data_IF_479168828277
#
_entry.id   IF_479168828277
#
_cell.length_a   1.000
_cell.length_b   1.000
_cell.length_c   1.000
_cell.angle_alpha   90.00
_cell.angle_beta   90.00
_cell.angle_gamma   90.00
#
_symmetry.space_group_name_H-M   'P 1'
#
loop_
_entity.id
_entity.type
_entity.pdbx_description
1 polymer ?
#
# COMPACT_ATOMS: atom_id res chain seq x y z
N UNK A 1 -10.30 -4.65 26.26
CA UNK A 1 -9.78 -4.98 25.43
C UNK A 1 -10.92 -5.13 23.96
N UNK A 2 -10.98 -4.40 22.65
CA UNK A 2 -11.76 -4.74 21.46
C UNK A 2 -11.87 -5.93 21.29
N UNK A 3 -12.78 -6.09 20.87
CA UNK A 3 -13.14 -8.35 20.67
C UNK A 3 -13.26 -7.91 19.03
N UNK A 4 -12.09 -8.77 18.33
CA UNK A 4 -11.85 -9.25 16.94
C UNK A 4 -13.12 -8.88 16.33
N UNK A 5 -14.51 -9.09 16.46
CA UNK A 5 -15.61 -8.87 16.21
C UNK A 5 -16.03 -7.09 16.11
N UNK A 6 -15.69 -6.39 17.02
CA UNK A 6 -15.66 -5.16 17.04
C UNK A 6 -15.00 -4.13 16.08
N UNK A 7 -14.04 -5.19 16.39
CA UNK A 7 -12.32 -4.25 15.22
C UNK A 7 -13.07 -5.03 13.50
N UNK A 8 -13.54 -6.13 13.18
CA UNK A 8 -13.55 -6.32 11.73
C UNK A 8 -15.05 -5.51 11.16
N UNK A 9 -16.12 -4.97 12.48
CA UNK A 9 -16.99 -4.50 12.28
C UNK A 9 -16.73 -3.16 11.99
N UNK A 10 -15.80 -2.26 12.45
CA UNK A 10 -14.94 -1.21 11.92
C UNK A 10 -15.04 -0.60 10.86
N UNK A 11 -13.62 -1.92 10.26
CA UNK A 11 -13.08 -1.72 9.18
C UNK A 11 -14.41 -1.86 7.91
N UNK A 12 -15.09 -2.83 8.38
CA UNK A 12 -16.66 -3.29 7.22
C UNK A 12 -16.73 -1.91 6.84
N UNK A 13 -17.45 -0.94 8.12
CA UNK A 13 -17.61 0.21 7.56
C UNK A 13 -16.95 1.70 7.28
N UNK A 14 -15.73 1.24 6.88
CA UNK A 14 -14.47 2.47 6.05
C UNK A 14 -13.82 2.52 7.26
N UNK A 15 -13.25 2.15 8.10
CA UNK A 15 -12.10 1.94 9.13
C UNK A 15 -10.88 2.42 8.17
N UNK A 16 -10.79 4.32 8.35
CA UNK A 16 -9.33 4.93 7.79
C UNK A 16 -7.98 4.04 8.62
N UNK A 17 -7.13 4.03 7.82
CA UNK A 17 -5.97 3.28 8.25
C UNK A 17 -4.94 3.78 9.47
N UNK A 18 -5.22 5.08 9.26
CA UNK A 18 -4.79 5.94 10.83
C UNK A 18 -5.60 5.74 11.93
N UNK A 19 -6.47 4.74 11.82
CA UNK A 19 -7.53 4.67 13.01
C UNK A 19 -7.54 3.67 13.83
N UNK A 20 -6.31 2.76 12.76
CA UNK A 20 -5.73 1.15 13.69
C UNK A 20 -4.75 1.61 14.16
N UNK A 21 -4.44 0.81 15.18
CA UNK A 21 -3.17 0.59 16.10
C UNK A 21 -2.43 -0.01 15.18
N UNK A 22 -0.93 -0.28 15.37
CA UNK A 22 -0.06 -1.08 14.54
C UNK A 22 -0.50 -2.37 14.74
N UNK A 23 -0.40 -3.00 15.99
CA UNK A 23 -0.77 -4.35 16.23
C UNK A 23 -2.14 -4.56 15.50
N UNK A 24 -3.18 -3.84 15.43
CA UNK A 24 -4.94 -4.25 14.44
C UNK A 24 -4.03 -4.01 13.04
N UNK A 25 -3.37 -3.02 12.81
CA UNK A 25 -3.05 -3.28 11.13
C UNK A 25 -2.08 -4.26 10.61
N UNK A 26 -1.13 -5.13 11.35
CA UNK A 26 -0.46 -5.86 11.10
C UNK A 26 -1.38 -7.24 11.07
N UNK A 27 -2.10 -7.14 11.84
CA UNK A 27 -3.09 -8.24 12.16
C UNK A 27 -3.83 -8.21 10.69
N UNK A 28 -4.17 -7.41 10.29
CA UNK A 28 -4.93 -7.37 8.63
C UNK A 28 -4.26 -7.08 7.34
N UNK A 29 -3.04 -6.67 7.66
CA UNK A 29 -2.34 -6.72 6.35
C UNK A 29 -2.26 -7.98 5.67
N UNK A 30 -2.02 -7.74 4.63
CA UNK A 30 -1.44 -8.89 3.76
C UNK A 30 0.22 -8.33 3.07
N UNK A 31 0.79 -9.33 3.20
CA UNK A 31 2.15 -8.84 3.17
C UNK A 31 2.54 -9.75 1.23
N UNK A 32 2.91 -8.59 0.10
CA UNK A 32 3.13 -8.74 -0.71
C UNK A 32 4.49 -8.58 -1.49
N UNK A 33 4.90 -8.63 -2.51
CA UNK A 33 6.34 -7.99 -3.01
C UNK A 33 6.34 -7.01 -2.83
N UNK A 34 5.45 -6.08 -3.18
CA UNK A 34 5.70 -4.53 -1.93
C UNK A 34 6.43 -4.10 -1.43
N UNK A 35 6.03 -4.81 -0.15
CA UNK A 35 6.37 -4.86 1.16
C UNK A 35 7.77 -5.01 1.26
N UNK A 36 8.45 -6.12 0.34
CA UNK A 36 10.15 -6.65 0.75
C UNK A 36 10.93 -5.45 -0.68
N UNK A 37 9.89 -5.08 -1.63
CA UNK A 37 10.86 -3.68 -2.37
C UNK A 37 10.35 -2.73 -1.48
N UNK A 38 9.77 -2.50 -0.47
CA UNK A 38 9.98 -0.82 0.18
C UNK A 38 10.87 -1.45 1.09
N UNK A 39 11.48 -2.33 1.76
CA UNK A 39 12.15 -2.54 2.92
C UNK A 39 13.64 -2.61 1.95
N UNK A 40 13.92 -3.05 0.82
CA UNK A 40 15.15 -3.11 0.08
C UNK A 40 15.20 -2.05 -0.18
N UNK A 41 14.39 -0.86 -0.52
CA UNK A 41 14.74 0.31 -0.90
C UNK A 41 14.79 1.42 0.10
N UNK A 42 14.30 0.95 1.29
CA UNK A 42 14.73 1.97 2.42
C UNK A 42 16.27 1.88 3.04
N UNK A 43 16.37 0.39 2.98
CA UNK A 43 17.79 0.23 3.66
C UNK A 43 18.63 0.20 2.19
N UNK A 44 18.53 0.69 1.42
CA UNK A 44 19.68 1.12 0.38
C UNK A 44 19.57 2.94 0.37
N UNK A 45 18.95 3.24 1.53
CA UNK A 45 18.85 4.79 1.76
C UNK A 45 17.71 5.80 0.36
N UNK A 46 17.00 4.91 0.29
CA UNK A 46 16.30 5.38 -1.11
C UNK A 46 15.26 6.17 -0.47
N UNK A 47 14.84 7.39 -1.60
CA UNK A 47 13.33 7.61 -1.10
C UNK A 47 12.29 7.21 -2.29
N UNK A 48 11.02 6.76 -1.42
CA UNK A 48 9.94 6.50 -2.30
C UNK A 48 8.83 6.87 -2.41
N UNK A 49 8.42 7.15 -3.57
CA UNK A 49 7.04 7.99 -3.77
C UNK A 49 5.73 7.10 -4.48
N UNK A 50 5.45 6.54 -3.45
CA UNK A 50 4.05 6.12 -3.58
C UNK A 50 2.86 6.94 -4.54
N UNK A 51 2.56 6.57 -5.55
CA UNK A 51 1.06 7.24 -6.03
C UNK A 51 0.35 6.22 -6.65
N UNK A 52 -0.69 6.44 -6.86
CA UNK A 52 -2.31 5.93 -7.49
C UNK A 52 -3.47 6.58 -6.80
N UNK A 53 -4.78 6.19 -7.00
CA UNK A 53 -5.82 6.40 -6.53
C UNK A 53 -6.16 6.75 -4.97
N UNK A 54 -7.10 7.39 -4.68
CA UNK A 54 -7.41 7.19 -3.28
C UNK A 54 -8.38 6.05 -2.61
N UNK A 55 -7.61 5.11 -1.91
CA UNK A 55 -7.88 4.15 -1.86
C UNK A 55 -6.90 3.02 -2.31
N UNK A 56 -6.05 3.14 -2.86
CA UNK A 56 -4.67 1.98 -2.97
C UNK A 56 -4.52 1.59 -2.07
N UNK A 57 -4.17 2.47 -1.02
CA UNK A 57 -3.57 1.65 0.50
C UNK A 57 -1.88 2.39 0.83
N UNK A 58 -1.78 3.96 0.12
CA UNK A 58 -0.42 4.29 0.04
C UNK A 58 0.07 4.77 1.45
N UNK A 59 -1.27 5.14 2.16
CA UNK A 59 -1.26 5.69 3.42
C UNK A 59 -0.78 3.73 4.74
N UNK A 60 -1.15 2.45 4.75
CA UNK A 60 -1.21 1.86 5.19
C UNK A 60 -0.13 0.94 5.07
N UNK A 61 0.71 1.24 3.45
CA UNK A 61 2.04 0.67 3.00
C UNK A 61 3.24 1.62 4.14
N UNK A 62 2.99 2.75 4.19
CA UNK A 62 3.87 3.72 5.19
C UNK A 62 3.54 3.30 6.53
N UNK A 63 2.30 3.32 7.00
CA UNK A 63 2.33 2.94 8.38
C UNK A 63 2.80 1.64 8.93
N UNK A 64 2.58 1.03 8.08
CA UNK A 64 3.53 -0.36 8.22
C UNK A 64 4.79 -0.72 7.81
N UNK A 65 6.02 0.32 7.53
CA UNK A 65 7.01 0.77 7.80
C UNK A 65 7.38 1.35 8.92
N UNK A 66 6.60 2.77 8.96
CA UNK A 66 7.42 3.05 10.31
C UNK A 66 7.82 2.60 11.73
N UNK A 67 6.85 0.96 11.44
CA UNK A 67 7.15 0.44 13.08
C UNK A 67 8.64 -0.41 12.89
N UNK A 68 9.26 -0.41 11.44
CA UNK A 68 10.25 -1.19 11.34
C UNK A 68 11.36 0.12 10.80
N UNK A 69 10.71 1.41 10.65
CA UNK A 69 11.55 2.24 10.00
C UNK A 69 10.94 3.78 10.92
N UNK A 70 11.64 3.78 12.04
CA UNK A 70 10.84 4.81 12.65
C UNK A 70 11.00 6.78 12.21
N UNK A 71 9.71 7.44 12.83
CA UNK A 71 9.93 8.64 12.58
C UNK A 71 11.07 9.36 13.02
N UNK A 72 11.65 9.90 12.51
CA UNK A 72 12.98 10.96 13.01
C UNK A 72 14.39 10.67 12.11
N UNK A 73 14.04 9.47 12.06
CA UNK A 73 15.23 8.56 10.95
C UNK A 73 15.17 8.90 9.50
N UNK A 74 13.81 8.68 9.42
CA UNK A 74 13.04 8.48 7.90
C UNK A 74 12.51 9.62 7.74
N UNK A 75 12.13 10.03 6.39
CA UNK A 75 11.43 11.13 6.25
C UNK A 75 9.90 10.37 5.60
N UNK A 76 8.83 10.93 5.93
CA UNK A 76 7.62 10.37 5.31
C UNK A 76 6.56 11.46 5.27
N UNK A 77 5.79 11.46 3.82
CA UNK A 77 4.77 12.15 3.99
C UNK A 77 3.70 11.22 3.58
N UNK A 78 2.62 11.29 4.64
CA UNK A 78 1.59 10.42 4.87
C UNK A 78 0.14 11.01 3.73
N UNK A 79 0.05 12.28 2.88
CA UNK A 79 -0.68 12.46 2.09
C UNK A 79 0.13 14.31 1.95
N UNK A 80 0.23 14.37 0.38
CA UNK A 80 0.52 15.49 -0.18
C UNK A 80 -0.15 16.56 -0.16
N UNK A 81 -1.75 15.85 -0.41
CA UNK A 81 -3.03 16.94 -0.29
C UNK A 81 -3.07 17.57 0.78
N UNK A 82 -2.13 17.84 1.69
CA UNK A 82 -2.64 18.44 3.35
C UNK A 82 -2.13 19.59 3.10
N UNK A 83 -1.13 19.68 2.25
CA UNK A 83 0.03 21.00 1.85
C UNK A 83 -0.74 22.03 0.85
N UNK A 84 -0.90 23.05 1.62
CA UNK A 84 -1.85 24.01 0.48
C UNK A 84 -1.27 25.14 -0.15
N UNK A 85 0.54 24.79 -0.14
CA UNK A 85 1.35 25.11 -1.30
C UNK A 85 2.29 23.93 -1.61
N UNK A 86 2.54 23.53 -2.58
CA UNK A 86 3.51 22.26 -3.22
C UNK A 86 5.10 23.20 -2.99
N UNK A 87 4.87 23.99 -2.91
CA UNK A 87 6.87 24.99 -2.94
C UNK A 87 7.21 24.73 -1.71
N UNK A 88 5.99 24.27 -0.34
CA UNK A 88 6.58 24.39 0.92
C UNK A 88 7.08 22.86 0.83
N UNK A 89 6.02 22.07 0.60
CA UNK A 89 6.34 20.75 0.72
C UNK A 89 8.01 20.57 -0.49
N UNK A 90 7.76 20.86 -1.19
CA UNK A 90 9.29 20.89 -2.28
C UNK A 90 10.66 21.24 -1.39
N UNK A 91 10.29 22.32 -0.75
CA UNK A 91 11.35 23.07 -0.15
C UNK A 91 11.79 21.66 0.97
N UNK A 92 10.93 20.86 1.74
CA UNK A 92 11.02 20.10 2.80
C UNK A 92 11.80 18.64 2.40
N UNK A 93 10.89 17.94 0.93
CA UNK A 93 11.52 17.17 0.30
C UNK A 93 12.88 17.51 -0.25
N UNK A 94 13.08 18.37 -0.85
CA UNK A 94 14.53 19.69 -0.95
C UNK A 94 15.19 19.03 0.36
N UNK A 95 15.34 19.41 1.00
CA UNK A 95 16.36 19.28 2.43
C UNK A 95 16.28 17.82 2.94
N UNK A 96 15.45 17.12 3.04
CA UNK A 96 15.59 15.65 3.16
C UNK A 96 16.24 14.58 2.30
N UNK A 97 16.09 15.17 0.77
CA UNK A 97 16.79 14.63 -0.29
C UNK A 97 18.47 14.52 -0.27
N UNK A 98 18.49 16.00 0.19
CA UNK A 98 20.12 16.79 -0.14
C UNK A 98 20.66 16.22 1.26
N UNK A 99 20.46 15.53 2.40
CA UNK A 99 20.70 15.32 3.79
C UNK A 99 20.70 13.27 3.57
N UNK A 100 20.23 12.56 2.32
CA UNK A 100 20.63 11.45 1.89
C UNK A 100 19.56 11.01 3.01
N UNK A 101 18.32 11.33 3.22
CA UNK A 101 17.05 10.80 4.23
C UNK A 101 16.17 10.15 3.41
N UNK A 102 16.45 8.74 3.65
CA UNK A 102 15.66 7.80 3.11
C UNK A 102 14.31 7.99 3.53
N UNK A 103 12.86 7.57 2.69
CA UNK A 103 11.50 7.84 3.61
C UNK A 103 10.74 7.37 2.26
N UNK A 104 9.26 7.42 2.36
CA UNK A 104 7.70 6.87 1.31
C UNK A 104 7.23 8.30 1.73
N UNK A 105 7.15 8.72 0.73
CA UNK A 105 6.19 9.78 0.34
C UNK A 105 5.18 9.17 -0.14
N UNK A 106 3.28 9.51 0.04
CA UNK A 106 2.38 8.89 -0.95
C UNK A 106 1.80 10.58 -1.45
N UNK A 107 2.02 10.69 -2.68
CA UNK A 107 1.40 11.57 -3.66
C UNK A 107 0.96 11.02 -4.54
N UNK A 108 -0.53 11.43 -4.78
CA UNK A 108 -1.26 11.17 -5.89
C UNK A 108 -0.78 11.39 -7.85
N UNK A 109 -0.69 11.34 -8.75
CA UNK A 109 -0.39 11.13 -10.11
C UNK A 109 -0.61 12.72 -10.25
N UNK A 110 -1.81 13.29 -10.03
CA UNK A 110 -2.24 14.78 -10.61
C UNK A 110 -1.15 15.89 -9.83
N UNK A 111 -1.28 15.66 -8.34
CA UNK A 111 0.01 16.61 -8.01
C UNK A 111 0.73 16.46 -8.22
N UNK A 112 1.43 14.75 -8.14
CA UNK A 112 3.19 14.67 -8.57
C UNK A 112 3.74 15.46 -9.95
N UNK A 113 2.34 15.22 -10.89
CA UNK A 113 2.90 15.43 -12.37
C UNK A 113 3.02 17.00 -12.03
N UNK A 114 2.17 17.60 -11.30
CA UNK A 114 2.16 19.33 -11.25
C UNK A 114 3.34 20.23 -10.74
N UNK A 115 3.66 18.99 -9.80
CA UNK A 115 5.16 19.61 -8.61
C UNK A 115 6.51 19.46 -10.04
N UNK A 116 6.38 17.97 -10.76
CA UNK A 116 7.52 17.95 -12.25
C UNK A 116 7.25 18.94 -12.63
N UNK A 117 6.20 19.29 -13.73
CA UNK A 117 5.92 20.19 -14.92
C UNK A 117 6.38 21.81 -14.05
N UNK A 118 6.04 21.97 -12.76
CA UNK A 118 6.21 23.42 -13.43
C UNK A 118 6.91 24.01 -12.05
N UNK A 119 7.95 22.83 -11.24
CA UNK A 119 9.46 23.25 -10.45
C UNK A 119 10.33 22.29 -11.03
N UNK A 120 10.69 21.60 -11.68
CA UNK A 120 11.53 20.70 -12.34
C UNK A 120 13.10 21.59 -12.31
N UNK A 121 12.91 22.97 -12.94
CA UNK A 121 13.84 23.80 -12.90
C UNK A 121 14.65 24.33 -11.55
N UNK A 122 13.86 24.31 -10.45
CA UNK A 122 14.02 24.79 -9.06
C UNK A 122 14.61 23.53 -7.89
N UNK A 123 13.74 22.26 -8.28
CA UNK A 123 14.23 21.36 -8.06
C UNK A 123 14.63 19.78 -8.62
N UNK A 124 15.93 19.38 -8.71
CA UNK A 124 16.49 18.90 -9.54
C UNK A 124 15.86 17.26 -9.52
N UNK A 125 15.93 16.92 -8.82
CA UNK A 125 15.56 15.56 -8.50
C UNK A 125 13.90 15.34 -9.25
N UNK A 126 13.36 16.31 -9.35
CA UNK A 126 11.79 16.17 -9.86
C UNK A 126 11.93 15.65 -11.57
N UNK A 127 13.27 16.22 -11.63
CA UNK A 127 13.33 15.15 -13.39
C UNK A 127 13.77 13.75 -13.13
N UNK A 128 13.91 13.60 -12.28
CA UNK A 128 14.09 11.80 -12.24
C UNK A 128 12.40 11.40 -11.86
N UNK A 129 11.81 12.14 -11.27
CA UNK A 129 10.54 11.77 -10.66
C UNK A 129 9.81 11.35 -12.15
N UNK A 130 9.85 12.61 -13.22
CA UNK A 130 9.27 13.00 -14.41
C UNK A 130 9.34 11.40 -15.06
N UNK A 131 10.64 11.83 -15.11
CA UNK A 131 11.25 10.68 -16.20
C UNK A 131 10.75 9.10 -15.91
N UNK A 132 10.42 8.69 -14.53
CA UNK A 132 9.67 7.72 -13.99
C UNK A 132 8.27 7.50 -14.19
N UNK A 133 7.81 8.71 -14.30
CA UNK A 133 6.09 9.12 -14.32
C UNK A 133 5.62 8.46 -16.01
N UNK A 134 6.59 9.16 -16.63
CA UNK A 134 6.50 9.43 -18.30
C UNK A 134 7.28 7.88 -18.61
N UNK A 135 8.07 6.90 -18.23
CA UNK A 135 8.22 5.87 -18.53
C UNK A 135 7.23 4.74 -17.87
N UNK A 136 6.47 4.62 -16.77
CA UNK A 136 5.39 4.10 -16.44
C UNK A 136 4.26 4.39 -17.92
N UNK A 137 4.42 5.41 -18.21
CA UNK A 137 3.04 4.99 -19.10
C UNK A 137 3.17 4.93 -20.39
N UNK A 138 4.68 4.47 -21.10
CA UNK A 138 5.34 4.01 -22.10
C UNK A 138 5.37 2.57 -21.77
N UNK A 139 4.50 1.34 -21.93
CA UNK A 139 4.61 0.10 -21.84
C UNK A 139 4.85 -0.43 -23.46
N UNK A 140 6.24 0.03 -23.46
CA UNK A 140 6.95 -0.39 -24.85
C UNK A 140 8.49 -1.09 -24.31
N UNK A 141 8.77 -2.04 -24.67
CA UNK A 141 10.44 -2.54 -23.70
C UNK A 141 11.42 -2.77 -25.25
N UNK A 142 11.18 -1.54 -26.02
CA UNK A 142 12.43 -1.15 -26.70
C UNK A 142 13.05 0.09 -26.99
N UNK A 143 12.76 1.07 -25.75
CA UNK A 143 13.60 1.98 -25.30
C UNK A 143 13.46 2.74 -24.23
N UNK A 144 13.56 2.04 -23.01
CA UNK A 144 13.84 2.43 -21.49
C UNK A 144 15.30 2.95 -21.36
N UNK A 145 15.12 4.57 -21.48
CA UNK A 145 15.96 5.41 -20.99
C UNK A 145 16.95 4.78 -19.94
N UNK A 146 18.27 4.84 -19.46
CA UNK A 146 18.95 4.28 -18.60
C UNK A 146 18.27 5.81 -17.83
N UNK A 147 17.50 5.28 -16.54
CA UNK A 147 17.01 5.85 -15.60
C UNK A 147 17.78 5.77 -14.19
N UNK A 148 17.84 6.40 -13.64
CA UNK A 148 18.89 6.12 -12.22
C UNK A 148 17.72 6.55 -11.22
N UNK A 149 18.47 5.25 -10.56
CA UNK A 149 17.35 4.75 -9.46
C UNK A 149 18.02 4.47 -8.19
N UNK A 150 18.86 5.34 -8.18
CA UNK A 150 19.87 5.23 -7.13
C UNK A 150 19.49 5.83 -5.92
N UNK A 151 18.88 6.94 -5.77
CA UNK A 151 18.82 7.46 -4.94
C UNK A 151 16.66 8.12 -4.41
N UNK A 152 16.21 8.06 -5.66
CA UNK A 152 14.79 8.08 -5.39
C UNK A 152 14.24 7.12 -6.47
N UNK A 153 13.05 6.55 -5.90
CA UNK A 153 11.85 5.50 -7.00
C UNK A 153 10.70 6.04 -6.95
N UNK A 154 9.94 6.35 -7.88
CA UNK A 154 8.19 6.21 -8.06
C UNK A 154 7.90 5.12 -8.25
N UNK A 155 6.60 4.69 -7.64
CA UNK A 155 5.87 3.50 -7.65
C UNK A 155 4.29 3.80 -8.04
N UNK A 156 3.81 3.16 -8.74
CA UNK A 156 2.46 3.63 -9.12
C UNK A 156 1.51 2.11 -8.32
N UNK A 157 0.39 2.43 -7.61
CA UNK A 157 -0.30 1.52 -7.24
C UNK A 157 -1.63 1.00 -8.02
N UNK A 158 -1.94 1.95 -8.82
CA UNK A 158 -3.05 1.72 -9.90
C UNK A 158 -3.26 0.38 -10.36
N UNK A 159 -2.27 -0.13 -11.28
CA UNK A 159 -1.87 -1.26 -11.64
C UNK A 159 -1.83 -2.26 -11.50
N UNK A 160 -2.05 -2.66 -9.87
CA UNK A 160 -1.53 -3.81 -9.09
C UNK A 160 -3.39 -4.68 -9.29
N UNK A 161 -2.61 -5.73 -9.64
CA UNK A 161 -3.86 -6.85 -9.58
C UNK A 161 -4.00 -7.46 -8.52
N UNK A 162 -4.39 -6.87 -7.46
CA UNK A 162 -4.70 -6.85 -5.85
C UNK A 162 -5.24 -8.55 -5.76
N UNK A 163 -6.35 -8.90 -6.63
CA UNK A 163 -6.78 -10.00 -6.51
C UNK A 163 -6.11 -11.72 -7.17
N UNK A 164 -5.07 -11.46 -7.10
CA UNK A 164 -4.29 -12.83 -7.19
C UNK A 164 -4.69 -13.97 -6.23
N UNK A 165 -5.16 -15.13 -6.90
CA UNK A 165 -5.04 -16.01 -5.68
C UNK A 165 -4.50 -16.13 -4.48
N UNK A 166 -3.17 -15.56 -4.49
CA UNK A 166 -2.07 -16.19 -3.73
C UNK A 166 -2.70 -14.73 -2.37
N UNK A 167 -3.16 -13.80 -2.86
CA UNK A 167 -3.36 -12.82 -2.13
C UNK A 167 -4.97 -12.66 -1.15
N UNK A 168 -5.99 -13.60 -1.90
CA UNK A 168 -6.81 -14.32 -1.86
C UNK A 168 -6.96 -15.09 -0.59
N UNK A 169 -6.39 -16.28 -0.63
CA UNK A 169 -5.72 -17.16 -0.09
C UNK A 169 -5.51 -16.64 1.07
N UNK A 170 -4.42 -15.75 1.45
CA UNK A 170 -3.73 -15.18 2.44
C UNK A 170 -5.23 -14.08 3.13
N UNK A 171 -5.88 -13.97 2.83
CA UNK A 171 -6.89 -12.95 3.02
C UNK A 171 -7.99 -13.65 3.76
N UNK A 172 -8.35 -15.15 2.88
CA UNK A 172 -9.47 -16.13 3.75
C UNK A 172 -8.42 -16.72 4.98
N UNK A 173 -7.25 -17.32 4.79
CA UNK A 173 -6.55 -17.69 5.90
C UNK A 173 -6.40 -16.78 7.07
N UNK A 174 -6.07 -15.53 7.42
CA UNK A 174 -6.17 -14.54 8.18
C UNK A 174 -7.37 -14.29 8.92
N UNK A 175 -8.38 -14.06 8.33
CA UNK A 175 -9.89 -13.99 8.62
C UNK A 175 -10.34 -15.44 9.40
N UNK A 176 -10.28 -16.31 8.36
CA UNK A 176 -10.57 -17.95 9.10
C UNK A 176 -9.86 -18.70 10.39
N UNK A 177 -8.65 -18.00 10.93
CA UNK A 177 -7.44 -18.23 12.00
C UNK A 177 -8.12 -17.39 12.89
N UNK A 178 -6.88 -16.15 13.26
CA UNK A 178 -6.61 -15.15 14.02
C UNK A 178 -8.35 -14.88 14.84
N UNK A 179 -9.09 -13.76 13.82
CA UNK A 179 -10.15 -13.54 14.02
C UNK A 179 -11.42 -14.05 14.49
N UNK A 180 -11.58 -15.19 13.51
CA UNK A 180 -13.08 -16.25 13.80
C UNK A 180 -12.80 -16.81 14.60
N UNK A 181 -11.95 -17.71 15.25
CA UNK A 181 -11.66 -18.35 16.39
C UNK A 181 -11.49 -18.08 17.68
N UNK A 182 -11.12 -16.71 17.98
CA UNK A 182 -11.04 -16.02 19.60
C UNK A 182 -12.26 -15.08 19.55
N UNK A 183 -12.11 -15.20 20.88
CA UNK A 183 -13.26 -14.19 21.86
C UNK A 183 -14.67 -14.75 21.58
N UNK A 184 -15.17 -16.11 21.45
CA UNK A 184 -16.36 -16.41 21.53
C UNK A 184 -16.50 -17.55 22.08
N UNK A 185 -16.24 -17.27 23.87
CA UNK A 185 -17.25 -18.19 24.98
C UNK A 185 -18.76 -17.61 25.37
N UNK A 186 -19.79 -18.39 24.08
CA UNK A 186 -20.79 -18.31 24.49
C UNK A 186 -21.46 -19.80 24.20
N UNK A 187 -22.46 -20.01 25.20
CA UNK A 187 -23.46 -21.27 24.83
C UNK A 187 -23.89 -21.45 23.33
N UNK A 188 -23.94 -22.40 23.00
CA UNK A 188 -24.52 -22.95 21.58
C UNK A 188 -23.34 -22.57 20.59
N UNK A 189 -23.76 -23.18 19.23
CA UNK A 189 -23.14 -23.06 18.16
C UNK A 189 -22.37 -21.95 17.74
N UNK A 190 -21.50 -21.46 17.52
CA UNK A 190 -21.14 -20.29 16.72
C UNK A 190 -20.99 -20.23 15.85
N UNK A 191 -22.02 -19.73 14.45
CA UNK A 191 -22.12 -19.59 13.69
C UNK A 191 -20.61 -18.72 12.76
N UNK A 192 -19.76 -17.94 13.40
CA UNK A 192 -18.51 -17.44 12.80
C UNK A 192 -17.35 -18.47 13.39
N UNK A 193 -16.97 -19.35 14.06
CA UNK A 193 -16.36 -20.58 14.23
C UNK A 193 -16.91 -21.63 13.50
N UNK A 194 -17.93 -21.77 13.58
CA UNK A 194 -18.04 -23.02 12.29
C UNK A 194 -17.58 -22.73 10.87
N UNK A 195 -18.32 -21.80 10.28
CA UNK A 195 -17.84 -20.66 9.09
C UNK A 195 -16.00 -20.54 8.96
N UNK A 196 -15.97 -20.18 9.84
CA UNK A 196 -14.26 -20.21 9.79
C UNK A 196 -13.84 -21.60 9.96
N UNK A 197 -14.02 -22.49 10.54
CA UNK A 197 -13.70 -24.17 10.37
C UNK A 197 -13.94 -24.41 8.75
N UNK A 198 -14.94 -24.44 8.36
CA UNK A 198 -15.24 -24.93 6.54
C UNK A 198 -14.27 -23.88 5.77
N UNK A 199 -14.12 -22.94 6.16
CA UNK A 199 -13.21 -22.07 4.99
C UNK A 199 -11.72 -22.23 5.36
N UNK A 200 -10.85 -23.18 6.84
CA UNK A 200 -9.69 -23.88 6.49
C UNK A 200 -9.99 -24.79 6.19
N UNK A 201 -11.19 -25.35 5.10
CA UNK A 201 -11.10 -26.58 4.33
C UNK A 201 -10.77 -26.30 2.72
N UNK A 202 -9.21 -26.96 2.73
CA UNK A 202 -9.16 -26.73 1.12
C UNK A 202 -9.75 -26.53 -0.13
N UNK A 203 -10.78 -27.78 -0.03
CA UNK A 203 -11.59 -27.57 -1.29
C UNK A 203 -12.82 -26.69 -1.12
N UNK A 204 -12.85 -25.95 -0.31
CA UNK A 204 -13.81 -24.79 0.48
C UNK A 204 -12.96 -23.69 0.01
N UNK A 205 -12.05 -23.59 0.63
CA UNK A 205 -11.24 -22.30 0.09
C UNK A 205 -10.50 -22.28 -0.91
N UNK A 206 -9.92 -22.94 -2.10
CA UNK A 206 -9.85 -23.25 -2.83
C UNK A 206 -10.90 -22.55 -4.25
N UNK A 207 -11.74 -23.39 -4.10
CA UNK A 207 -13.21 -23.04 -4.55
C UNK A 207 -13.70 -21.50 -4.47
N UNK A 208 -13.34 -20.70 -3.21
CA UNK A 208 -13.59 -19.40 -3.26
C UNK A 208 -12.66 -18.52 -3.63
N UNK A 209 -11.54 -18.77 -3.71
CA UNK A 209 -10.48 -18.34 -4.22
C UNK A 209 -10.41 -18.61 -5.76
N UNK A 210 -11.14 -19.01 -6.24
CA UNK A 210 -10.90 -19.01 -7.86
C UNK A 210 -12.54 -18.35 -8.13
N UNK A 211 -13.38 -18.41 -7.49
CA UNK A 211 -14.56 -17.90 -7.59
C UNK A 211 -14.19 -16.20 -7.53
N UNK A 212 -13.47 -15.95 -6.61
CA UNK A 212 -13.74 -14.29 -5.96
C UNK A 212 -12.17 -13.98 -7.09
N UNK A 213 -11.35 -14.43 -7.58
CA UNK A 213 -10.43 -13.91 -8.38
C UNK A 213 -11.45 -14.28 -10.02
N UNK A 214 -12.24 -15.10 -10.10
CA UNK A 214 -12.94 -14.67 -12.02
C UNK A 214 -13.69 -14.10 -12.12
N UNK A 215 -14.38 -13.33 -10.44
CA UNK A 215 -15.37 -12.40 -10.58
C UNK A 215 -14.59 -11.00 -10.75
N UNK A 216 -13.24 -10.96 -9.74
CA UNK A 216 -12.32 -9.72 -10.12
C UNK A 216 -11.93 -9.38 -11.77
N UNK A 217 -11.67 -10.12 -12.33
CA UNK A 217 -11.48 -10.44 -14.13
C UNK A 217 -12.54 -10.59 -14.57
N UNK A 218 -13.69 -10.19 -13.58
CA UNK A 218 -14.92 -10.08 -14.77
C UNK A 218 -15.58 -8.68 -15.21
N UNK A 219 -15.03 -7.72 -14.69
CA UNK A 219 -14.94 -6.37 -15.02
C UNK A 219 -14.27 -6.13 -15.73
N UNK A 220 -12.91 -6.53 -16.35
CA UNK A 220 -11.86 -6.02 -17.48
C UNK A 220 -12.48 -6.69 -18.39
N UNK A 221 -13.10 -7.98 -18.37
CA UNK A 221 -13.63 -8.67 -19.69
C UNK A 221 -14.95 -7.56 -20.63
N UNK A 222 -15.81 -6.46 -20.15
CA UNK A 222 -16.60 -5.86 -20.44
C UNK A 222 -16.26 -4.45 -21.02
N UNK A 223 -14.93 -4.24 -20.86
CA UNK A 223 -14.70 -2.59 -21.60
C UNK A 223 -13.49 -3.13 -22.59
#
# INVERSE_FOLDING_TARGET
MTTGKNFLARLARGGFAESLSSDQRRSVHIQTSLDDFLRTALDEGKQIVLTGNPGDGKTQHILMCQDEYPEGEYYYLLDASEYSDYHELLKEWSKAYNEEKAGILAINDGPLYEMAARYSEEFSFLETVQKQLENQIIYSEETAPEIDFEDLVVIDLNNREVLTAAIVSEAIQKLAKNFAMKGHDHSGTCHIQYNAKKLQNSRIKDNLVDYLCELGNYDERYY
#
